data_IF_054020413398
#
_entry.id   IF_054020413398
#
_cell.length_a   1.000
_cell.length_b   1.000
_cell.length_c   1.000
_cell.angle_alpha   90.00
_cell.angle_beta   90.00
_cell.angle_gamma   90.00
#
_symmetry.space_group_name_H-M   'P 1'
#
loop_
_entity.id
_entity.type
_entity.pdbx_description
1 polymer ?
#
# COMPACT_ATOMS: atom_id res chain seq x y z
N UNK A 1 11.80 22.79 -17.07
CA UNK A 1 11.46 23.52 -15.98
C UNK A 1 11.65 22.77 -14.70
N UNK A 2 12.12 22.90 -13.32
CA UNK A 2 11.92 21.76 -12.32
C UNK A 2 11.69 22.88 -11.13
N UNK A 3 10.33 23.17 -11.32
CA UNK A 3 9.74 23.89 -9.70
C UNK A 3 9.96 22.71 -8.16
N UNK A 4 10.38 22.69 -7.44
CA UNK A 4 10.38 21.81 -5.93
C UNK A 4 9.09 22.45 -5.80
N UNK A 5 8.24 21.61 -5.09
CA UNK A 5 6.84 21.75 -4.61
C UNK A 5 7.15 22.07 -3.50
N UNK A 6 7.16 23.39 -2.55
CA UNK A 6 6.81 23.94 -2.20
C UNK A 6 5.38 24.66 -1.97
N UNK A 7 4.46 24.47 -0.53
CA UNK A 7 3.23 24.88 -1.38
C UNK A 7 2.71 25.62 -2.41
N UNK A 8 2.19 25.22 -3.55
CA UNK A 8 1.77 25.86 -4.64
C UNK A 8 0.31 26.63 -4.18
N UNK A 9 0.85 28.10 -4.28
CA UNK A 9 -0.41 28.66 -4.09
C UNK A 9 -2.23 28.42 -4.69
N UNK A 10 -3.23 29.05 -4.33
CA UNK A 10 -4.35 28.36 -4.84
C UNK A 10 -4.52 29.10 -6.30
N UNK A 11 -3.76 30.64 -6.70
CA UNK A 11 -3.77 31.15 -8.06
C UNK A 11 -3.68 30.15 -9.13
N UNK A 12 -2.46 29.33 -8.20
CA UNK A 12 -0.99 28.90 -9.06
C UNK A 12 -1.38 27.43 -9.73
N UNK A 13 -2.60 26.89 -8.61
CA UNK A 13 -3.57 26.16 -9.00
C UNK A 13 -4.00 26.09 -10.40
N UNK A 14 -5.17 27.11 -10.35
CA UNK A 14 -6.25 27.37 -11.17
C UNK A 14 -5.90 27.61 -12.81
N UNK A 15 -4.24 28.26 -12.61
CA UNK A 15 -3.86 28.83 -13.78
C UNK A 15 -3.14 26.94 -14.47
N UNK A 16 -2.73 26.31 -13.71
CA UNK A 16 -2.59 25.40 -13.96
C UNK A 16 -3.32 24.36 -14.75
N UNK A 17 -4.74 23.94 -13.77
CA UNK A 17 -6.29 23.39 -13.91
C UNK A 17 -6.33 23.78 -15.67
N UNK A 18 -5.96 25.03 -15.81
CA UNK A 18 -6.97 25.41 -17.44
C UNK A 18 -5.37 25.18 -18.33
N UNK A 19 -3.94 25.47 -17.76
CA UNK A 19 -3.18 24.91 -19.14
C UNK A 19 -3.31 23.47 -19.68
N UNK A 20 -3.66 22.79 -18.29
CA UNK A 20 -3.72 20.92 -18.42
C UNK A 20 -5.12 20.27 -19.31
N UNK A 21 -6.14 21.30 -19.04
CA UNK A 21 -7.29 21.25 -19.86
C UNK A 21 -7.39 21.75 -21.24
N UNK A 22 -6.29 22.80 -21.77
CA UNK A 22 -5.90 22.83 -23.12
C UNK A 22 -5.01 21.77 -23.87
N UNK A 23 -3.91 21.23 -22.91
CA UNK A 23 -3.28 20.18 -23.67
C UNK A 23 -4.20 18.70 -23.37
N UNK A 24 -5.14 18.33 -22.50
CA UNK A 24 -6.77 17.54 -22.51
C UNK A 24 -7.28 17.90 -24.29
N UNK A 25 -7.15 18.97 -24.69
CA UNK A 25 -7.93 19.23 -25.79
C UNK A 25 -7.22 18.06 -27.11
N UNK A 26 -5.85 18.24 -26.34
CA UNK A 26 -4.98 17.66 -27.87
C UNK A 26 -5.20 16.43 -28.05
N UNK A 27 -4.76 15.92 -26.43
CA UNK A 27 -5.10 14.52 -26.31
C UNK A 27 -5.33 14.46 -24.58
N UNK A 28 -6.28 13.80 -24.45
CA UNK A 28 -7.40 13.55 -23.44
C UNK A 28 -6.98 12.25 -22.67
N UNK A 29 -5.99 11.23 -23.92
CA UNK A 29 -5.72 10.23 -23.33
C UNK A 29 -3.77 9.25 -22.76
N UNK A 30 -3.83 10.84 -22.56
CA UNK A 30 -2.65 10.91 -21.74
C UNK A 30 -2.32 10.57 -20.22
N UNK A 31 -2.38 9.14 -19.75
CA UNK A 31 -2.66 8.93 -18.39
C UNK A 31 -1.64 10.08 -17.21
N UNK A 32 -0.72 10.57 -17.56
CA UNK A 32 -0.14 11.76 -16.50
C UNK A 32 -0.61 12.79 -16.45
N UNK A 33 -1.28 12.97 -18.05
CA UNK A 33 -1.91 14.45 -18.06
C UNK A 33 -3.23 14.36 -16.67
N UNK A 34 -3.56 13.15 -16.66
CA UNK A 34 -5.54 12.70 -15.99
C UNK A 34 -4.89 12.64 -14.67
N UNK A 35 -3.46 11.93 -14.18
CA UNK A 35 -3.13 12.10 -12.95
C UNK A 35 -2.89 13.59 -12.57
N UNK A 36 -1.67 14.53 -13.19
CA UNK A 36 -1.74 15.78 -12.64
C UNK A 36 -3.22 16.94 -12.52
N UNK A 37 -4.15 16.52 -13.33
CA UNK A 37 -5.82 17.19 -13.57
C UNK A 37 -6.36 16.53 -12.65
N UNK A 38 -5.94 15.44 -11.65
CA UNK A 38 -6.70 14.83 -10.48
C UNK A 38 -5.99 15.51 -9.46
N UNK A 39 -4.85 15.59 -9.33
CA UNK A 39 -4.48 16.14 -8.41
C UNK A 39 -4.78 17.36 -7.64
N UNK A 40 -4.44 17.96 -8.92
CA UNK A 40 -4.93 19.36 -9.00
C UNK A 40 -6.00 19.81 -8.37
N UNK A 41 -7.47 19.02 -8.99
CA UNK A 41 -8.87 18.73 -8.11
C UNK A 41 -8.76 18.73 -7.32
N UNK A 42 -8.13 17.45 -6.53
CA UNK A 42 -8.36 17.44 -5.37
C UNK A 42 -7.41 18.51 -4.22
N UNK A 43 -6.28 19.24 -5.07
CA UNK A 43 -5.80 20.43 -4.23
C UNK A 43 -6.88 21.26 -4.25
N UNK A 44 -8.02 21.76 -4.70
CA UNK A 44 -9.15 22.67 -4.45
C UNK A 44 -9.99 21.91 -4.19
N UNK A 45 -10.59 20.72 -3.88
CA UNK A 45 -11.22 20.17 -2.53
C UNK A 45 -12.38 20.14 -4.03
N UNK A 46 -12.26 19.97 -5.35
CA UNK A 46 -12.99 19.27 -6.14
C UNK A 46 -13.33 17.86 -6.30
N UNK A 47 -13.47 17.05 -4.96
CA UNK A 47 -13.47 15.93 -5.32
C UNK A 47 -14.14 14.86 -6.50
N UNK A 48 -15.35 14.96 -6.94
CA UNK A 48 -15.71 14.32 -7.94
C UNK A 48 -15.01 14.78 -8.86
N UNK A 49 -14.84 15.82 -9.53
CA UNK A 49 -13.67 15.99 -10.48
C UNK A 49 -12.21 15.38 -10.45
N UNK A 50 -11.77 15.58 -9.16
CA UNK A 50 -10.20 14.55 -8.73
C UNK A 50 -10.62 13.04 -8.89
N UNK A 51 -11.57 12.47 -8.53
CA UNK A 51 -11.70 11.03 -8.64
C UNK A 51 -11.73 10.67 -9.90
N UNK A 52 -12.67 11.57 -10.79
CA UNK A 52 -12.86 10.95 -12.27
C UNK A 52 -11.16 10.95 -13.10
N UNK A 53 -10.79 11.49 -13.16
CA UNK A 53 -9.21 12.21 -13.73
C UNK A 53 -8.42 11.39 -12.97
N UNK A 54 -8.66 10.75 -11.99
CA UNK A 54 -7.39 9.30 -11.71
C UNK A 54 -8.06 8.32 -11.65
N UNK A 55 -9.47 8.19 -11.81
CA UNK A 55 -9.76 6.86 -12.27
C UNK A 55 -9.37 6.96 -14.26
N UNK A 56 -9.41 7.76 -14.80
CA UNK A 56 -8.88 7.48 -16.26
C UNK A 56 -7.80 7.46 -16.10
N UNK A 57 -7.01 8.24 -15.53
CA UNK A 57 -5.79 7.78 -15.13
C UNK A 57 -5.09 6.45 -14.94
N UNK A 58 -5.23 5.40 -14.12
CA UNK A 58 -5.26 4.29 -13.70
C UNK A 58 -5.82 3.59 -14.96
N UNK A 59 -6.97 3.88 -16.01
CA UNK A 59 -7.28 3.23 -17.23
C UNK A 59 -6.34 3.33 -18.12
N UNK A 60 -6.07 4.29 -18.34
CA UNK A 60 -5.24 4.98 -19.53
C UNK A 60 -3.56 4.56 -18.79
N UNK A 61 -3.05 3.80 -18.41
CA UNK A 61 -1.99 3.56 -17.50
C UNK A 61 -1.29 2.68 -18.90
N UNK A 62 -0.49 2.42 -19.42
CA UNK A 62 0.15 1.64 -20.11
C UNK A 62 1.25 0.88 -19.29
N UNK A 63 1.70 0.75 -18.18
CA UNK A 63 2.16 -0.21 -17.24
C UNK A 63 1.55 -0.39 -16.17
N UNK A 64 0.33 -1.16 -16.67
CA UNK A 64 -0.78 -2.28 -15.73
C UNK A 64 0.38 -2.83 -14.58
N UNK A 65 0.29 -2.64 -13.06
CA UNK A 65 0.65 -3.08 -11.99
C UNK A 65 -1.00 -3.55 -11.64
N UNK A 66 -1.79 -3.07 -11.86
CA UNK A 66 -2.95 -3.37 -10.68
C UNK A 66 -4.59 -3.57 -12.21
N UNK A 67 -5.22 -3.82 -11.76
CA UNK A 67 -6.54 -3.92 -12.45
C UNK A 67 -7.32 -3.05 -12.75
N UNK A 68 -7.59 -2.04 -14.38
CA UNK A 68 -7.98 -1.32 -14.42
C UNK A 68 -9.40 -1.50 -14.12
N UNK A 69 -10.80 -0.22 -14.75
CA UNK A 69 -12.39 -0.75 -14.56
C UNK A 69 -12.53 -1.54 -15.29
N UNK A 70 -12.07 -1.74 -16.90
CA UNK A 70 -12.44 -2.50 -17.71
C UNK A 70 -11.94 -3.99 -16.70
N UNK A 71 -10.79 -4.26 -16.62
CA UNK A 71 -10.62 -5.47 -16.10
C UNK A 71 -11.37 -6.07 -14.80
N UNK A 72 -11.58 -4.87 -13.91
CA UNK A 72 -12.34 -5.43 -13.00
C UNK A 72 -13.84 -5.82 -12.87
N UNK A 73 -14.54 -4.58 -14.15
CA UNK A 73 -15.60 -5.21 -14.93
C UNK A 73 -15.60 -6.64 -15.31
N UNK A 74 -14.79 -7.21 -16.38
CA UNK A 74 -14.87 -8.22 -16.88
C UNK A 74 -14.72 -9.54 -15.27
N UNK A 75 -14.05 -9.03 -14.22
CA UNK A 75 -13.93 -9.87 -13.56
C UNK A 75 -15.40 -10.40 -12.68
N UNK A 76 -15.66 -9.13 -12.15
CA UNK A 76 -17.25 -9.16 -11.92
C UNK A 76 -18.01 -9.92 -13.13
N UNK A 77 -18.12 -9.76 -14.02
CA UNK A 77 -19.00 -10.04 -15.28
C UNK A 77 -18.83 -11.47 -15.20
N UNK A 78 -17.62 -12.45 -15.90
CA UNK A 78 -17.11 -13.95 -15.60
C UNK A 78 -17.31 -14.63 -14.55
N UNK A 79 -17.41 -13.63 -13.19
CA UNK A 79 -17.62 -14.39 -11.93
C UNK A 79 -19.25 -14.80 -11.64
N UNK A 80 -20.05 -13.66 -11.80
CA UNK A 80 -21.06 -13.74 -12.29
C UNK A 80 -22.12 -15.03 -13.64
N UNK A 81 -21.39 -14.95 -14.10
CA UNK A 81 -21.71 -15.94 -15.43
C UNK A 81 -21.40 -17.46 -14.99
N UNK A 82 -20.59 -17.54 -14.33
CA UNK A 82 -19.65 -18.83 -14.03
C UNK A 82 -20.13 -19.24 -12.61
N UNK A 83 -21.08 -18.13 -12.16
CA UNK A 83 -21.51 -18.75 -10.51
C UNK A 83 -20.24 -19.07 -9.03
N UNK A 84 -19.23 -18.28 -9.50
CA UNK A 84 -18.20 -18.64 -8.90
C UNK A 84 -18.59 -16.91 -8.03
N UNK A 85 -17.91 -17.01 -6.46
CA UNK A 85 -18.05 -16.83 -5.70
C UNK A 85 -16.72 -15.15 -5.66
N UNK A 86 -17.13 -14.20 -5.94
CA UNK A 86 -16.29 -12.98 -5.92
C UNK A 86 -16.07 -12.31 -5.14
N UNK A 87 -14.28 -12.27 -4.32
CA UNK A 87 -14.07 -11.43 -3.15
C UNK A 87 -13.32 -10.16 -3.90
N UNK A 88 -14.68 -9.23 -4.12
CA UNK A 88 -14.15 -7.70 -4.89
C UNK A 88 -13.31 -7.00 -4.32
N UNK A 89 -12.20 -7.25 -4.30
CA UNK A 89 -11.14 -6.09 -3.22
C UNK A 89 -11.04 -5.08 -4.15
N UNK A 90 -11.07 -4.42 -5.38
CA UNK A 90 -11.45 -3.34 -5.84
C UNK A 90 -12.63 -2.45 -5.49
N UNK A 91 -14.07 -3.09 -4.93
CA UNK A 91 -14.68 -3.04 -4.25
C UNK A 91 -14.66 -2.79 -2.47
N UNK A 92 -13.93 -3.69 -2.00
CA UNK A 92 -13.76 -3.19 -0.54
C UNK A 92 -12.58 -2.26 -0.44
N UNK A 93 -11.75 -2.29 -1.02
CA UNK A 93 -10.91 -1.30 -1.03
C UNK A 93 -11.09 0.58 -1.27
N UNK A 94 -12.20 0.58 -1.43
CA UNK A 94 -12.62 1.83 -2.62
C UNK A 94 -14.19 2.16 -1.81
N UNK A 95 -14.84 1.28 -1.46
CA UNK A 95 -15.82 1.86 -0.72
C UNK A 95 -15.90 3.40 -0.01
N UNK A 96 -16.76 4.00 0.42
CA UNK A 96 -17.28 5.02 1.11
C UNK A 96 -17.25 3.99 2.67
N UNK A 97 -16.88 4.33 3.64
CA UNK A 97 -16.65 3.84 5.07
C UNK A 97 -18.16 3.60 5.38
N UNK A 98 -18.85 2.30 4.70
CA UNK A 98 -19.83 1.69 5.50
C UNK A 98 -19.25 0.79 6.18
N UNK A 99 -18.10 0.49 6.47
CA UNK A 99 -17.25 -0.74 7.40
C UNK A 99 -16.75 -0.11 9.03
N UNK A 100 -17.18 1.69 8.76
CA UNK A 100 -16.80 2.43 10.35
C UNK A 100 -15.23 2.16 10.74
N UNK A 101 -14.72 1.91 9.59
CA UNK A 101 -13.23 1.87 9.91
C UNK A 101 -12.73 3.44 9.84
N UNK A 102 -12.98 4.53 9.52
CA UNK A 102 -12.75 5.94 9.31
C UNK A 102 -11.37 5.67 9.35
N UNK A 103 -10.35 5.81 8.53
CA UNK A 103 -9.12 5.47 8.23
C UNK A 103 -9.15 7.38 7.44
N UNK A 104 -9.37 8.11 8.10
CA UNK A 104 -9.09 9.53 7.82
C UNK A 104 -7.34 9.71 8.15
N UNK A 105 -6.89 9.74 6.47
CA UNK A 105 -5.22 10.05 6.74
C UNK A 105 -4.32 8.59 6.41
N UNK A 106 -5.01 7.49 6.86
CA UNK A 106 -4.41 6.33 6.24
C UNK A 106 -4.31 5.48 4.48
N UNK A 107 -3.48 5.40 4.41
CA UNK A 107 -3.22 4.69 2.92
C UNK A 107 -3.20 3.40 3.08
N UNK A 108 -4.57 2.44 2.55
CA UNK A 108 -4.35 1.61 2.44
C UNK A 108 -3.05 0.56 1.71
N UNK A 109 -2.24 0.91 1.32
CA UNK A 109 -1.07 1.03 0.23
C UNK A 109 0.02 1.27 1.06
N UNK A 110 1.02 0.79 0.83
CA UNK A 110 2.91 1.23 0.87
C UNK A 110 2.93 2.59 -0.43
N UNK A 111 2.53 2.03 -1.54
CA UNK A 111 2.53 2.53 -2.98
C UNK A 111 1.51 2.19 -3.47
N UNK A 112 1.45 2.36 -5.01
CA UNK A 112 0.49 2.17 -5.93
C UNK A 112 -0.31 0.53 -6.29
N UNK A 113 0.05 -0.09 -5.54
CA UNK A 113 0.15 -1.85 -5.80
C UNK A 113 0.23 -2.56 -4.24
N UNK A 114 1.40 -2.33 -3.63
CA UNK A 114 1.41 -3.15 -2.33
C UNK A 114 1.06 -2.65 -1.26
N UNK A 115 -0.49 -3.52 -0.80
CA UNK A 115 -1.22 -3.08 0.59
C UNK A 115 -0.16 -2.99 1.56
N UNK A 116 -0.48 -2.23 2.80
CA UNK A 116 -0.21 -1.96 3.66
C UNK A 116 -0.84 -3.13 4.80
N UNK A 117 -0.52 -3.24 6.42
CA UNK A 117 -1.10 -4.03 6.92
C UNK A 117 -2.78 -3.74 7.20
N UNK A 118 -3.00 -2.61 7.27
CA UNK A 118 -4.43 -2.53 6.96
C UNK A 118 -5.21 -2.98 5.40
N UNK A 119 -4.58 -2.88 4.86
CA UNK A 119 -4.90 -2.83 3.13
C UNK A 119 -4.67 -4.87 2.71
N UNK A 120 -3.59 -5.51 3.69
CA UNK A 120 -3.34 -6.65 4.03
C UNK A 120 -4.57 -7.46 4.44
N UNK A 121 -4.63 -6.94 5.64
CA UNK A 121 -5.80 -7.52 6.62
C UNK A 121 -7.41 -7.38 5.91
N UNK A 122 -7.77 -6.06 5.51
CA UNK A 122 -9.27 -5.91 4.55
C UNK A 122 -9.72 -6.95 3.69
N UNK A 123 -8.64 -7.39 2.76
CA UNK A 123 -8.40 -7.98 1.55
C UNK A 123 -8.67 -9.80 2.31
N UNK A 124 -8.04 -10.04 3.45
CA UNK A 124 -7.87 -11.45 3.94
C UNK A 124 -9.03 -11.10 4.69
N UNK A 125 -9.63 -10.52 5.58
CA UNK A 125 -11.27 -10.69 6.05
C UNK A 125 -12.49 -10.66 4.75
N UNK A 126 -11.85 -10.53 3.76
CA UNK A 126 -13.26 -10.68 2.50
C UNK A 126 -13.32 -11.86 2.45
N UNK A 127 -11.99 -12.61 2.08
CA UNK A 127 -11.59 -14.15 1.75
C UNK A 127 -12.15 -14.99 3.07
N UNK A 128 -12.26 -14.59 4.20
CA UNK A 128 -12.08 -14.98 5.54
C UNK A 128 -13.80 -15.52 5.45
N UNK A 129 -14.58 -14.26 5.15
CA UNK A 129 -15.94 -14.53 5.20
C UNK A 129 -16.32 -15.36 4.19
N UNK A 130 -16.20 -14.77 3.13
CA UNK A 130 -16.86 -15.77 2.12
C UNK A 130 -16.38 -17.57 2.16
N UNK A 131 -15.44 -17.76 2.61
CA UNK A 131 -14.82 -18.74 3.31
C UNK A 131 -15.79 -19.68 4.18
N UNK A 132 -16.20 -18.84 5.52
CA UNK A 132 -16.74 -19.22 6.34
C UNK A 132 -17.98 -19.94 6.00
N UNK A 133 -18.70 -18.84 4.79
CA UNK A 133 -20.05 -19.11 4.06
C UNK A 133 -20.10 -20.41 3.20
N UNK A 134 -19.34 -20.74 2.50
CA UNK A 134 -18.49 -21.90 1.48
C UNK A 134 -18.20 -22.92 2.20
N UNK A 135 -17.67 -22.58 3.43
CA UNK A 135 -17.60 -24.37 3.82
C UNK A 135 -18.23 -24.70 5.31
N UNK A 136 -19.51 -23.61 5.45
CA UNK A 136 -20.57 -23.68 6.23
C UNK A 136 -19.86 -23.63 7.77
N UNK A 137 -19.33 -23.35 8.21
CA UNK A 137 -18.14 -23.21 9.20
C UNK A 137 -19.32 -22.17 9.83
N UNK A 138 -19.55 -21.89 11.69
CA UNK A 138 -19.91 -21.10 12.26
C UNK A 138 -18.94 -20.15 12.22
N UNK A 139 -19.50 -18.49 11.85
CA UNK A 139 -18.63 -17.19 12.15
C UNK A 139 -18.78 -17.43 14.01
N UNK A 140 -16.78 -18.00 13.42
CA UNK A 140 -15.95 -17.98 14.34
C UNK A 140 -15.66 -15.81 14.50
N UNK A 141 -15.62 -15.67 16.05
CA UNK A 141 -14.90 -14.49 16.26
C UNK A 141 -13.47 -13.92 15.35
N UNK A 142 -13.71 -13.03 14.72
CA UNK A 142 -12.92 -12.50 13.59
C UNK A 142 -11.35 -11.98 14.41
N UNK A 143 -10.26 -12.62 14.00
CA UNK A 143 -9.03 -11.80 14.33
C UNK A 143 -9.12 -10.74 13.89
N UNK A 144 -8.71 -10.12 14.81
CA UNK A 144 -7.89 -8.24 15.06
C UNK A 144 -6.80 -8.14 14.45
N UNK A 145 -7.06 -7.19 13.89
CA UNK A 145 -5.26 -6.40 12.85
C UNK A 145 -3.91 -7.12 14.26
N UNK A 146 -4.09 -6.77 15.21
CA UNK A 146 -2.94 -7.15 15.91
C UNK A 146 -2.96 -8.61 16.22
N UNK A 147 -4.37 -9.47 16.26
CA UNK A 147 -3.79 -10.75 16.76
C UNK A 147 -3.39 -11.02 15.32
N UNK A 148 -3.92 -11.07 13.79
CA UNK A 148 -3.16 -11.34 12.79
C UNK A 148 -1.98 -10.71 12.45
N UNK A 149 -1.42 -9.64 12.94
CA UNK A 149 -0.01 -9.58 12.79
C UNK A 149 1.14 -10.04 13.79
N UNK A 150 0.65 -10.37 14.99
CA UNK A 150 1.46 -10.96 16.22
C UNK A 150 1.77 -12.85 15.48
N UNK A 151 0.35 -13.06 15.30
CA UNK A 151 0.28 -14.96 14.68
C UNK A 151 1.34 -14.68 13.13
N UNK A 152 1.59 -13.58 12.53
CA UNK A 152 2.05 -13.74 11.44
C UNK A 152 3.65 -13.35 11.38
N UNK A 153 3.94 -12.64 12.61
CA UNK A 153 5.53 -12.32 13.40
C UNK A 153 5.39 -10.95 12.57
N UNK A 154 4.64 -10.10 12.61
CA UNK A 154 4.26 -8.75 11.84
C UNK A 154 5.09 -7.97 12.87
N UNK A 155 5.81 -7.76 13.51
CA UNK A 155 6.60 -6.76 14.09
C UNK A 155 7.36 -5.91 13.82
N UNK A 156 7.77 -4.74 14.35
CA UNK A 156 8.18 -3.46 14.86
C UNK A 156 9.36 -3.70 12.94
N UNK A 157 10.55 -4.66 13.68
CA UNK A 157 10.91 -5.13 12.66
C UNK A 157 10.70 -5.35 11.09
N UNK A 158 10.34 -6.49 11.65
CA UNK A 158 9.23 -6.76 9.82
C UNK A 158 8.79 -6.13 9.09
N UNK A 159 7.92 -4.88 9.61
CA UNK A 159 7.33 -3.57 9.58
C UNK A 159 8.50 -3.14 8.37
N UNK A 160 9.87 -2.23 9.27
CA UNK A 160 10.98 -1.74 8.64
C UNK A 160 11.53 -2.64 7.72
N UNK A 161 11.82 -3.77 7.63
CA UNK A 161 11.99 -4.56 6.82
C UNK A 161 11.56 -5.08 5.14
N UNK A 162 10.42 -5.03 5.44
CA UNK A 162 9.44 -4.92 4.25
C UNK A 162 9.07 -3.86 3.64
N UNK A 163 8.95 -2.74 4.38
CA UNK A 163 8.68 -1.53 3.75
C UNK A 163 10.41 -0.91 2.94
N UNK A 164 11.26 -1.43 3.87
CA UNK A 164 12.78 -0.66 3.33
C UNK A 164 12.92 -1.86 1.96
N UNK A 165 12.23 -2.84 1.63
CA UNK A 165 11.95 -3.43 0.18
C UNK A 165 11.09 -2.38 -1.13
N UNK A 166 10.10 -2.30 -0.64
CA UNK A 166 9.26 -1.55 -1.10
C UNK A 166 9.94 -0.28 -1.68
N UNK A 167 10.65 0.73 -0.48
CA UNK A 167 11.49 2.04 -0.34
C UNK A 167 12.48 1.75 -1.82
N UNK A 168 13.22 0.78 -1.92
CA UNK A 168 14.16 0.27 -3.02
C UNK A 168 13.66 0.29 -3.92
N UNK A 169 12.60 -0.49 -4.43
CA UNK A 169 11.56 -0.37 -5.31
C UNK A 169 11.29 1.07 -6.18
N UNK A 170 11.24 1.58 -5.26
CA UNK A 170 10.52 3.42 -5.50
C UNK A 170 11.80 4.45 -6.32
N UNK A 171 13.24 4.00 -5.68
CA UNK A 171 14.38 4.19 -6.00
C UNK A 171 15.10 3.95 -7.41
N UNK A 172 14.10 3.23 -7.84
CA UNK A 172 14.46 2.50 -9.66
C UNK A 172 13.43 2.94 -10.57
N UNK A 173 13.55 3.35 -11.49
CA UNK A 173 12.98 3.12 -12.93
C UNK A 173 11.63 1.97 -12.74
N UNK A 174 10.35 2.47 -12.97
CA UNK A 174 10.16 3.89 -13.69
C UNK A 174 9.76 4.63 -12.86
N UNK A 175 9.72 4.83 -11.32
CA UNK A 175 9.75 5.76 -10.42
C UNK A 175 9.97 6.99 -10.61
N UNK A 176 11.46 6.51 -10.78
CA UNK A 176 12.89 7.96 -11.08
C UNK A 176 12.16 8.58 -12.24
N UNK A 177 11.52 8.38 -13.15
CA UNK A 177 10.53 8.89 -14.40
C UNK A 177 9.50 10.12 -14.23
N UNK A 178 9.09 9.58 -12.70
CA UNK A 178 7.91 10.13 -12.75
C UNK A 178 7.81 11.59 -12.13
N UNK A 179 7.04 12.64 -12.62
CA UNK A 179 7.22 13.89 -12.42
C UNK A 179 7.16 14.39 -10.71
N UNK A 180 6.30 13.78 -9.84
CA UNK A 180 6.30 13.63 -8.49
C UNK A 180 7.71 12.70 -7.53
N UNK A 181 8.29 12.88 -8.42
CA UNK A 181 9.55 11.40 -7.90
C UNK A 181 9.93 11.89 -6.58
N UNK A 182 10.59 12.88 -6.60
CA UNK A 182 11.30 13.96 -5.49
C UNK A 182 10.48 14.21 -4.41
N UNK A 183 9.19 14.50 -4.69
CA UNK A 183 8.12 14.20 -3.71
C UNK A 183 7.70 12.74 -3.10
N UNK A 184 8.03 12.29 -3.93
CA UNK A 184 7.39 10.77 -3.13
C UNK A 184 8.78 9.87 -2.33
N UNK A 185 9.47 10.15 -3.25
CA UNK A 185 11.01 9.37 -2.88
C UNK A 185 11.17 10.47 -1.15
N UNK A 186 11.27 11.87 -0.72
CA UNK A 186 10.87 12.61 0.68
C UNK A 186 10.16 11.93 1.22
N UNK A 187 8.92 11.29 0.96
CA UNK A 187 8.09 10.46 1.79
C UNK A 187 8.34 9.14 1.95
N UNK A 188 8.59 8.40 1.15
CA UNK A 188 8.75 7.29 1.65
C UNK A 188 10.05 6.98 2.72
N UNK A 189 11.36 8.05 2.21
CA UNK A 189 12.53 8.08 3.30
C UNK A 189 12.24 8.54 4.40
N UNK A 190 11.21 9.50 4.94
CA UNK A 190 10.83 9.77 6.11
C UNK A 190 10.08 8.92 7.01
N UNK A 191 9.17 7.92 5.88
CA UNK A 191 8.59 7.06 6.83
C UNK A 191 9.43 5.48 6.66
N UNK A 192 10.62 5.12 5.92
CA UNK A 192 11.66 4.33 6.32
C UNK A 192 12.17 4.85 7.36
N UNK A 193 12.68 5.93 7.67
CA UNK A 193 13.28 6.25 8.79
C UNK A 193 12.68 6.18 9.80
N UNK A 194 11.35 6.51 10.08
CA UNK A 194 10.13 6.20 11.50
C UNK A 194 10.13 4.68 11.58
N UNK A 195 9.97 3.72 10.56
CA UNK A 195 9.72 2.43 10.85
C UNK A 195 11.21 1.94 11.32
N UNK A 196 12.51 2.55 10.67
CA UNK A 196 13.60 2.01 11.22
C UNK A 196 14.10 2.25 12.44
N UNK A 197 13.80 3.32 12.64
CA UNK A 197 13.98 4.11 14.30
C UNK A 197 13.36 2.86 15.27
N UNK A 198 11.97 2.42 14.85
CA UNK A 198 10.99 1.98 15.76
C UNK A 198 11.73 0.33 15.69
N UNK A 199 11.93 0.13 14.61
CA UNK A 199 12.25 -1.68 14.28
C UNK A 199 13.52 -2.28 14.56
N UNK A 200 14.32 -1.38 14.52
CA UNK A 200 16.21 -1.28 15.16
C UNK A 200 16.03 -0.56 16.30
N UNK A 201 15.75 -0.11 17.04
CA UNK A 201 16.25 -0.15 18.39
C UNK A 201 16.77 -1.49 19.26
N UNK A 202 17.42 -1.63 20.56
CA UNK A 202 17.97 -2.30 21.21
C UNK A 202 16.73 -3.38 21.70
N UNK A 203 15.66 -2.34 22.22
CA UNK A 203 14.86 -2.62 22.50
C UNK A 203 13.57 -3.71 21.75
N UNK A 204 13.59 -3.10 20.54
CA UNK A 204 12.62 -3.80 19.54
C UNK A 204 13.32 -5.58 19.08
N UNK A 205 14.61 -5.24 19.00
CA UNK A 205 15.51 -6.23 18.52
C UNK A 205 15.32 -7.16 19.49
N UNK A 206 15.58 -7.14 20.59
CA UNK A 206 15.17 -7.90 21.50
C UNK A 206 13.83 -8.69 21.90
N UNK A 207 12.43 -7.59 21.61
CA UNK A 207 11.45 -8.09 21.90
C UNK A 207 11.31 -9.07 20.71
N UNK A 208 11.61 -8.54 19.24
CA UNK A 208 11.48 -9.35 18.04
C UNK A 208 11.81 -10.71 17.95
N UNK A 209 13.69 -11.16 18.48
CA UNK A 209 13.99 -12.33 19.06
C UNK A 209 12.90 -12.81 19.68
N UNK A 210 12.35 -12.85 20.43
CA UNK A 210 11.27 -13.73 21.41
C UNK A 210 10.11 -13.84 20.94
N UNK A 211 9.51 -12.35 19.99
CA UNK A 211 8.13 -12.67 19.44
C UNK A 211 7.79 -14.00 18.15
N UNK A 212 9.45 -13.90 17.52
CA UNK A 212 9.77 -14.78 16.44
C UNK A 212 9.36 -16.25 17.16
N UNK A 213 10.03 -16.91 18.02
CA UNK A 213 9.80 -17.60 19.06
C UNK A 213 8.27 -18.20 19.16
N UNK A 214 8.08 -17.16 19.50
CA UNK A 214 6.18 -17.56 20.09
C UNK A 214 5.71 -17.89 19.10
N UNK A 215 5.73 -16.95 17.68
CA UNK A 215 5.24 -17.18 16.69
C UNK A 215 5.50 -18.43 16.07
N UNK A 216 6.93 -19.32 16.46
CA UNK A 216 6.91 -20.62 15.69
C UNK A 216 6.87 -21.57 16.39
N UNK A 217 6.29 -21.53 17.60
CA UNK A 217 6.11 -22.25 19.11
C UNK A 217 3.72 -22.31 18.62
N UNK A 218 3.59 -21.52 18.23
CA UNK A 218 1.83 -21.30 17.64
C UNK A 218 2.01 -21.71 16.39
N UNK A 219 3.49 -21.40 15.25
CA UNK A 219 2.59 -21.95 13.80
C UNK A 219 3.89 -23.11 13.53
N UNK A 220 4.55 -24.16 14.21
CA UNK A 220 5.70 -25.14 13.58
C UNK A 220 5.53 -25.18 12.65
N UNK A 221 5.08 -25.36 11.41
CA UNK A 221 5.30 -25.44 10.05
C UNK A 221 4.80 -24.44 9.29
N UNK A 222 4.93 -22.89 9.61
CA UNK A 222 5.30 -22.06 9.26
C UNK A 222 6.58 -21.95 8.82
N UNK A 223 6.57 -21.78 7.27
CA UNK A 223 8.20 -22.14 6.58
C UNK A 223 8.20 -20.21 6.41
N UNK A 224 7.10 -19.42 5.85
CA UNK A 224 7.51 -17.97 6.48
C UNK A 224 8.21 -17.29 7.33
N UNK A 225 7.39 -17.69 8.59
CA UNK A 225 8.01 -16.90 9.62
C UNK A 225 9.49 -17.46 10.00
N UNK A 226 9.63 -19.06 9.83
CA UNK A 226 11.31 -19.29 9.89
C UNK A 226 12.20 -18.91 9.46
N UNK A 227 11.60 -18.87 7.52
CA UNK A 227 12.65 -17.81 6.91
C UNK A 227 12.45 -16.43 7.54
N UNK A 228 11.51 -15.27 8.09
CA UNK A 228 11.99 -14.55 8.53
C UNK A 228 12.60 -14.11 9.52
N UNK A 229 12.56 -15.36 10.63
CA UNK A 229 13.27 -15.21 11.41
C UNK A 229 14.88 -15.39 11.23
N UNK A 230 15.07 -16.45 10.01
CA UNK A 230 16.40 -16.49 9.70
C UNK A 230 17.31 -15.09 9.26
N UNK A 231 16.33 -14.05 7.95
CA UNK A 231 16.46 -12.90 7.97
C UNK A 231 17.01 -12.18 9.09
N UNK A 232 16.07 -12.46 10.35
CA UNK A 232 16.38 -11.55 11.53
C UNK A 232 17.61 -12.22 12.17
N UNK A 233 17.75 -13.19 12.43
CA UNK A 233 18.95 -13.63 13.31
C UNK A 233 20.34 -13.05 12.60
N UNK A 234 20.21 -13.52 10.88
CA UNK A 234 21.44 -12.94 9.89
C UNK A 234 21.74 -11.54 10.52
N UNK A 235 20.26 -9.75 10.57
CA UNK A 235 20.63 -9.13 10.67
C UNK A 235 21.19 -8.43 12.14
N UNK A 236 20.67 -9.25 13.09
CA UNK A 236 20.99 -9.01 14.61
C UNK A 236 22.47 -9.70 14.51
N UNK A 237 23.25 -10.96 14.26
CA UNK A 237 24.57 -11.00 13.88
C UNK A 237 25.54 -9.91 13.78
N UNK A 238 24.97 -9.71 12.09
CA UNK A 238 25.73 -8.28 11.53
C UNK A 238 25.83 -7.14 12.58
N UNK A 239 24.67 -6.87 12.84
CA UNK A 239 24.66 -5.67 14.06
C UNK A 239 25.82 -5.73 15.30
N UNK A 240 25.73 -6.92 16.12
CA UNK A 240 26.52 -8.03 16.76
C UNK A 240 28.15 -7.32 16.55
N UNK A 241 28.11 -7.94 15.15
CA UNK A 241 29.97 -7.28 14.57
C UNK A 241 30.12 -6.02 14.19
N UNK A 242 28.76 -5.34 14.47
CA UNK A 242 29.50 -3.99 13.85
C UNK A 242 29.49 -2.89 15.27
N UNK A 243 28.77 -3.80 16.28
CA UNK A 243 28.75 -3.02 17.27
C UNK A 243 30.04 -3.05 18.13
N UNK A 244 30.67 -4.26 17.94
CA UNK A 244 31.82 -4.73 18.85
C UNK A 244 33.12 -4.10 18.57
N UNK A 245 33.82 -3.71 19.53
CA UNK A 245 35.02 -3.08 18.95
C UNK A 245 36.00 -3.45 19.09
N UNK A 246 36.51 -3.16 17.79
CA UNK A 246 37.76 -3.63 17.36
C UNK A 246 39.16 -3.72 18.16
#
# INVERSE_FOLDING_TARGET
MRTAWGTRRPGDTLAAIAAYEMVGRVDSTHAELQYRLGQLYRDQGRMGEARERLIRARDLDALRFRADSHINAIVRQVSSERGVTLVDSDRSLNAEDETGLQLEGASLFHEHVHLDDAGNYAVASGIADQLTVLLGEPANERPTPDTCASDLGLFAWERYRLYASVAGLMERAPFTNQYDFLVRLKRSLNRLNALRAEGTSDQAFASAGQAYLDAMSRRPNDLAIRQNYARFAQASGALVEAASPR
#
